data_IF_227455671405
#
_entry.id   IF_227455671405
#
_cell.length_a   1.000
_cell.length_b   1.000
_cell.length_c   1.000
_cell.angle_alpha   90.00
_cell.angle_beta   90.00
_cell.angle_gamma   90.00
#
_symmetry.space_group_name_H-M   'P 1'
#
loop_
_entity.id
_entity.type
_entity.pdbx_description
1 polymer ?
#
# COMPACT_ATOMS: atom_id res chain seq x y z
N UNK A 1 3.39 10.80 4.01
CA UNK A 1 2.60 10.53 3.01
C UNK A 1 1.50 11.64 2.84
N UNK A 2 1.15 12.59 2.16
CA UNK A 2 -0.21 13.55 2.48
C UNK A 2 -1.12 12.87 2.33
N UNK A 3 -2.58 12.68 2.80
CA UNK A 3 -3.79 11.76 2.58
C UNK A 3 -4.64 12.29 1.42
N UNK A 4 -4.15 13.00 0.70
CA UNK A 4 -4.33 13.37 -0.87
C UNK A 4 -3.99 12.79 -1.35
N UNK A 5 -2.80 12.43 -1.77
CA UNK A 5 -1.81 11.13 -2.56
C UNK A 5 -2.09 9.68 -2.04
N UNK A 6 -2.35 9.61 -0.89
CA UNK A 6 -3.17 8.07 -0.54
C UNK A 6 -4.47 8.08 -1.08
N UNK A 7 -5.27 8.87 -0.96
CA UNK A 7 -6.49 8.70 -1.98
C UNK A 7 -6.35 8.61 -3.66
N UNK A 8 -5.70 9.73 -3.77
CA UNK A 8 -5.25 9.59 -5.25
C UNK A 8 -4.80 8.11 -5.65
N UNK A 9 -3.92 7.31 -5.18
CA UNK A 9 -3.17 6.16 -5.18
C UNK A 9 -4.55 5.20 -5.37
N UNK A 10 -5.01 5.24 -3.89
CA UNK A 10 -6.22 4.15 -3.64
C UNK A 10 -7.25 4.08 -5.23
N UNK A 11 -7.28 5.47 -5.45
CA UNK A 11 -8.47 5.91 -6.95
C UNK A 11 -7.74 4.90 -8.05
N UNK A 12 -6.81 5.31 -8.26
CA UNK A 12 -6.25 4.61 -9.62
C UNK A 12 -6.00 3.30 -9.60
N UNK A 13 -5.56 2.57 -8.36
CA UNK A 13 -5.60 1.28 -8.21
C UNK A 13 -6.46 0.40 -8.21
N UNK A 14 -7.43 1.32 -7.85
CA UNK A 14 -9.03 0.71 -7.93
C UNK A 14 -8.95 0.02 -6.05
N UNK A 15 -7.99 0.76 -5.21
CA UNK A 15 -8.39 -0.32 -3.61
C UNK A 15 -8.87 0.94 -3.00
N UNK A 16 -9.19 0.25 -1.49
CA UNK A 16 -9.68 1.49 -0.66
C UNK A 16 -8.33 1.99 0.04
N UNK A 17 -8.55 3.03 0.47
CA UNK A 17 -7.84 4.22 1.46
C UNK A 17 -7.24 3.70 2.53
N UNK A 18 -7.77 2.62 3.47
CA UNK A 18 -7.53 1.93 4.31
C UNK A 18 -6.41 1.24 3.90
N UNK A 19 -6.50 0.07 2.91
CA UNK A 19 -5.34 -0.62 2.09
C UNK A 19 -4.27 -0.27 1.96
N UNK A 20 -4.06 1.29 1.23
CA UNK A 20 -3.15 2.08 0.98
C UNK A 20 -2.45 2.60 2.05
N UNK A 21 -3.57 3.16 3.12
CA UNK A 21 -2.96 3.18 4.98
C UNK A 21 -1.84 2.30 5.71
N UNK A 22 -2.80 1.31 5.42
CA UNK A 22 -2.33 0.14 5.57
C UNK A 22 -0.64 -0.85 5.13
N UNK A 23 -0.79 -0.28 4.04
CA UNK A 23 0.68 -0.71 2.97
C UNK A 23 1.57 0.62 3.96
N UNK A 24 1.32 1.88 3.62
CA UNK A 24 2.15 3.19 3.97
C UNK A 24 2.48 2.56 5.67
N UNK A 25 1.50 2.39 6.56
CA UNK A 25 2.13 1.58 7.95
C UNK A 25 2.99 0.87 7.99
N UNK A 26 2.59 -0.15 7.22
CA UNK A 26 4.10 -1.65 6.86
C UNK A 26 5.31 -0.93 6.60
N UNK A 27 5.34 0.24 5.61
CA UNK A 27 6.55 0.43 5.11
C UNK A 27 6.82 1.71 6.11
N UNK A 28 5.99 2.56 6.78
CA UNK A 28 7.28 3.33 7.58
C UNK A 28 7.47 2.57 8.89
N UNK A 29 6.96 1.28 8.98
CA UNK A 29 7.56 0.15 10.12
C UNK A 29 8.68 -0.34 9.85
N UNK A 30 8.97 -0.06 8.87
CA UNK A 30 10.76 -0.66 8.16
C UNK A 30 10.41 -2.09 7.24
N UNK A 31 8.92 -1.74 6.58
CA UNK A 31 8.96 -3.58 5.83
C UNK A 31 9.02 -2.78 4.71
N UNK A 32 9.61 -3.81 3.49
CA UNK A 32 9.58 -3.47 2.42
C UNK A 32 8.42 -4.10 1.61
N UNK A 33 8.40 -3.70 0.13
CA UNK A 33 7.09 -3.94 -0.55
C UNK A 33 7.56 -5.60 -0.87
N UNK A 34 8.31 -6.07 -1.23
CA UNK A 34 8.57 -7.41 -1.22
C UNK A 34 8.25 -8.69 -0.08
N UNK A 35 8.59 -8.06 0.82
CA UNK A 35 8.13 -8.77 1.99
C UNK A 35 6.39 -8.69 2.39
N UNK A 36 5.96 -6.99 2.34
CA UNK A 36 4.87 -6.93 2.20
C UNK A 36 3.96 -7.80 1.91
N UNK A 37 4.03 -7.85 -0.02
CA UNK A 37 3.11 -8.24 -0.92
C UNK A 37 3.06 -10.00 -0.40
N UNK A 38 4.24 -10.44 0.07
CA UNK A 38 4.42 -11.88 0.52
C UNK A 38 3.60 -12.31 1.93
N UNK A 39 3.84 -11.70 3.18
CA UNK A 39 3.87 -11.97 3.86
C UNK A 39 2.52 -11.30 5.25
N UNK A 40 2.05 -9.47 4.66
CA UNK A 40 1.07 -9.42 5.25
C UNK A 40 -0.36 -8.41 4.12
N UNK A 41 0.03 -9.37 3.25
CA UNK A 41 -1.68 -9.38 2.16
C UNK A 41 -2.42 -9.50 2.76
N UNK A 42 -3.18 -10.37 3.83
CA UNK A 42 -4.18 -10.18 4.91
C UNK A 42 -4.07 -8.60 5.57
N UNK A 43 -2.98 -7.70 5.62
CA UNK A 43 -3.06 -6.93 6.72
C UNK A 43 -3.50 -5.23 5.47
N UNK A 44 -3.38 -5.51 3.99
CA UNK A 44 -3.30 -5.09 3.24
C UNK A 44 -4.44 -4.87 2.52
N UNK A 45 -5.47 -5.95 3.09
CA UNK A 45 -7.01 -6.40 2.30
C UNK A 45 -6.86 -7.25 0.90
N UNK A 46 -5.53 -7.47 0.49
CA UNK A 46 -4.95 -8.51 -0.48
C UNK A 46 -3.99 -7.64 -1.42
N UNK A 47 -3.42 -6.45 -1.17
CA UNK A 47 -2.47 -5.74 -1.93
C UNK A 47 -1.61 -6.84 -2.64
N UNK A 48 -1.22 -6.77 -4.42
CA UNK A 48 -0.02 -7.60 -4.61
C UNK A 48 0.64 -6.53 -5.15
N UNK A 49 2.32 -7.44 -5.39
CA UNK A 49 3.16 -6.40 -5.04
C UNK A 49 3.48 -5.18 -6.50
N UNK A 50 2.74 -5.39 -7.54
CA UNK A 50 2.61 -4.42 -8.77
C UNK A 50 1.63 -2.94 -7.86
N UNK A 51 0.57 -3.40 -6.88
CA UNK A 51 0.09 -2.38 -6.36
C UNK A 51 0.76 -1.75 -5.14
N UNK A 52 1.27 -2.11 -4.74
CA UNK A 52 2.42 -1.47 -3.12
C UNK A 52 3.33 -1.39 -3.98
N UNK A 53 4.37 -1.46 -5.21
CA UNK A 53 5.09 -0.64 -5.78
C UNK A 53 4.83 0.15 -6.20
N UNK A 54 3.70 0.85 -6.58
CA UNK A 54 2.81 1.59 -7.53
C UNK A 54 2.29 3.04 -6.01
N UNK A 55 2.31 2.37 -5.15
CA UNK A 55 1.83 2.86 -4.10
C UNK A 55 3.42 3.82 -3.38
N UNK A 56 4.19 2.59 -3.61
CA UNK A 56 5.57 3.47 -2.86
C UNK A 56 6.53 4.32 -4.09
N UNK A 57 6.17 4.35 -5.29
CA UNK A 57 7.25 4.81 -6.07
C UNK A 57 6.27 6.77 -6.59
N UNK A 58 4.71 6.72 -6.10
CA UNK A 58 3.83 7.95 -6.10
C UNK A 58 4.37 8.46 -5.24
#
# INVERSE_FOLDING_TARGET
MSQAICQLIAKELNVSYKQVEAAVTLIDDGNTVPFIARYRKEVTGGLDDTQLRTSTLA
#
